data_IF_329292138074
#
_entry.id   IF_329292138074
#
_cell.length_a   1.000
_cell.length_b   1.000
_cell.length_c   1.000
_cell.angle_alpha   90.00
_cell.angle_beta   90.00
_cell.angle_gamma   90.00
#
_symmetry.space_group_name_H-M   'P 1'
#
loop_
_entity.id
_entity.type
_entity.pdbx_description
1 polymer ?
#
# COMPACT_ATOMS: atom_id res chain seq x y z
N UNK A 1 2.93 16.14 23.86
CA UNK A 1 3.88 15.37 23.66
C UNK A 1 3.76 15.22 21.83
N UNK A 2 4.86 14.87 21.27
CA UNK A 2 5.05 15.08 19.80
C UNK A 2 4.94 13.51 19.77
N UNK A 3 4.59 12.78 18.76
CA UNK A 3 4.95 11.10 18.41
C UNK A 3 6.21 11.72 17.56
N UNK A 4 6.72 10.26 18.34
CA UNK A 4 8.13 10.17 17.19
C UNK A 4 8.10 9.71 15.64
N UNK A 5 8.74 9.86 15.31
CA UNK A 5 8.76 10.22 13.59
C UNK A 5 8.57 8.31 13.51
N UNK A 6 9.24 7.47 14.29
CA UNK A 6 8.48 6.16 14.13
C UNK A 6 7.27 6.03 14.47
N UNK A 7 6.74 6.20 15.54
CA UNK A 7 5.30 6.20 15.36
C UNK A 7 4.39 6.43 14.54
N UNK A 8 4.68 7.60 13.99
CA UNK A 8 3.73 8.32 13.07
C UNK A 8 3.86 7.40 11.63
N UNK A 9 5.54 7.30 11.57
CA UNK A 9 5.26 6.40 10.07
C UNK A 9 4.36 5.04 10.23
N UNK A 10 4.45 4.32 11.41
CA UNK A 10 4.04 2.82 11.75
C UNK A 10 2.32 3.29 11.97
N UNK A 11 1.86 4.70 11.92
CA UNK A 11 0.55 4.89 11.85
C UNK A 11 0.16 5.26 10.36
N UNK A 12 0.76 5.67 9.73
CA UNK A 12 0.90 5.98 7.98
C UNK A 12 0.33 4.78 7.58
N UNK A 13 1.86 3.78 7.98
CA UNK A 13 1.65 2.48 6.97
C UNK A 13 0.29 1.66 7.71
N UNK A 14 -0.10 1.56 8.68
CA UNK A 14 -1.03 0.99 9.04
C UNK A 14 -2.48 1.52 8.46
N UNK A 15 -2.47 2.72 8.48
CA UNK A 15 -3.56 3.53 7.49
C UNK A 15 -3.58 3.03 6.14
N UNK A 16 -2.79 3.11 5.35
CA UNK A 16 -2.54 2.41 4.29
C UNK A 16 -3.43 1.16 3.98
N UNK A 17 -2.74 -0.05 4.97
CA UNK A 17 -3.36 -1.65 4.87
C UNK A 17 -4.67 -1.26 5.17
N UNK A 18 -5.37 -0.77 6.48
CA UNK A 18 -6.57 -0.38 6.74
C UNK A 18 -7.30 0.11 5.64
N UNK A 19 -7.12 0.97 4.90
CA UNK A 19 -7.42 1.34 3.36
C UNK A 19 -7.38 0.55 1.91
N UNK A 20 -6.30 -0.53 2.35
CA UNK A 20 -6.53 -1.75 1.47
C UNK A 20 -7.31 -2.41 1.42
N UNK A 21 -7.27 -3.16 2.52
CA UNK A 21 -8.53 -4.26 3.42
C UNK A 21 -9.80 -4.11 2.86
N UNK A 22 -10.39 -2.42 2.82
CA UNK A 22 -11.69 -1.88 2.57
C UNK A 22 -11.79 -1.39 1.63
N UNK A 23 -11.08 -1.84 0.58
CA UNK A 23 -10.98 -1.85 -0.85
C UNK A 23 -11.19 0.59 -0.87
N UNK A 24 -10.31 0.98 -0.23
CA UNK A 24 -10.49 2.49 0.26
C UNK A 24 -9.57 3.12 -0.87
N UNK A 25 -9.56 3.11 -2.46
CA UNK A 25 -8.47 3.50 -3.16
C UNK A 25 -8.37 4.61 -2.68
N UNK A 26 -9.01 5.48 -2.36
CA UNK A 26 -8.99 6.82 -1.98
C UNK A 26 -8.15 6.86 -0.53
N UNK A 27 -8.36 6.39 0.53
CA UNK A 27 -7.49 6.06 1.59
C UNK A 27 -6.46 5.50 1.61
N UNK A 28 -6.03 4.77 0.72
CA UNK A 28 -4.61 4.33 0.31
C UNK A 28 -3.98 5.88 -0.19
N UNK A 29 -4.32 6.55 -1.30
CA UNK A 29 -3.67 7.32 -1.74
C UNK A 29 -3.64 8.84 -0.55
N UNK A 30 -4.35 8.91 0.05
CA UNK A 30 -4.13 9.82 1.06
C UNK A 30 -2.64 9.47 1.87
N UNK A 31 -2.40 8.25 1.64
CA UNK A 31 -1.08 8.01 2.85
C UNK A 31 0.30 8.08 1.96
N UNK A 32 0.36 8.42 0.23
CA UNK A 32 1.09 9.08 -0.45
C UNK A 32 1.79 10.22 -0.70
N UNK A 33 2.56 10.19 -0.90
CA UNK A 33 3.71 11.56 -1.08
C UNK A 33 3.17 11.51 -2.77
N UNK A 34 2.99 12.80 -3.15
CA UNK A 34 2.34 13.66 -4.50
C UNK A 34 3.58 12.83 -5.47
N UNK A 35 4.38 12.91 -5.25
CA UNK A 35 5.95 11.99 -5.94
C UNK A 35 6.66 10.63 -6.09
N UNK A 36 5.42 10.02 -5.68
CA UNK A 36 5.85 8.97 -4.81
C UNK A 36 6.22 7.82 -5.86
N UNK A 37 7.31 7.14 -5.47
CA UNK A 37 8.38 5.86 -6.92
C UNK A 37 7.46 4.43 -6.15
N UNK A 38 6.78 4.24 -6.82
CA UNK A 38 6.09 2.84 -7.10
C UNK A 38 6.93 1.44 -7.76
N UNK A 39 7.43 0.55 -6.64
CA UNK A 39 8.50 -0.12 -7.30
C UNK A 39 7.80 -1.65 -7.30
N UNK A 40 7.49 -2.17 -8.68
CA UNK A 40 6.51 -3.12 -8.30
C UNK A 40 6.97 -4.67 -9.09
N UNK A 41 7.42 -5.45 -8.20
CA UNK A 41 8.18 -6.72 -8.56
C UNK A 41 9.78 -6.09 -9.03
N UNK A 42 10.10 -6.64 -10.18
CA UNK A 42 10.86 -6.61 -11.37
C UNK A 42 10.79 -5.81 -12.01
N UNK A 43 9.66 -5.41 -12.44
CA UNK A 43 9.13 -4.43 -13.44
C UNK A 43 9.31 -2.72 -13.63
N UNK A 44 8.62 -2.03 -14.17
CA UNK A 44 8.88 -0.47 -13.96
C UNK A 44 8.88 -0.17 -12.94
N UNK A 45 9.51 1.43 -12.32
CA UNK A 45 9.18 2.08 -11.64
C UNK A 45 7.79 2.86 -12.01
N UNK A 46 7.43 3.53 -11.05
CA UNK A 46 5.94 3.99 -11.42
C UNK A 46 5.81 5.29 -10.77
N UNK A 47 5.79 6.81 -11.29
CA UNK A 47 6.00 7.75 -10.31
C UNK A 47 4.67 8.38 -10.27
N UNK A 48 4.72 8.93 -9.38
CA UNK A 48 3.57 9.95 -9.12
C UNK A 48 2.72 8.86 -8.72
N UNK A 49 1.29 9.95 -7.88
CA UNK A 49 0.41 9.44 -6.91
C UNK A 49 -0.44 9.08 -8.74
N UNK A 50 -0.69 9.88 -9.30
CA UNK A 50 -1.70 9.42 -10.52
C UNK A 50 -1.24 7.68 -11.08
N UNK A 51 -0.23 7.38 -11.33
CA UNK A 51 0.36 6.12 -12.01
C UNK A 51 0.37 4.99 -11.04
N UNK A 52 -0.01 5.32 -9.57
CA UNK A 52 -0.13 4.69 -8.68
C UNK A 52 -1.80 4.34 -8.53
N UNK A 53 -2.60 5.56 -8.68
CA UNK A 53 -4.35 5.29 -8.68
C UNK A 53 -4.54 4.40 -9.89
N UNK A 54 -3.99 4.44 -11.12
CA UNK A 54 -4.05 3.37 -12.09
C UNK A 54 -4.08 2.42 -11.88
N UNK A 55 -2.69 1.88 -11.12
CA UNK A 55 -2.04 0.73 -10.81
C UNK A 55 -3.04 -0.26 -9.87
N UNK A 56 -3.82 0.60 -9.01
CA UNK A 56 -4.36 0.19 -8.56
C UNK A 56 -6.26 0.02 -8.43
N UNK A 57 -6.68 0.86 -9.59
CA UNK A 57 -7.46 0.46 -10.37
C UNK A 57 -7.80 -0.69 -11.05
N UNK A 58 -6.73 -1.12 -12.11
CA UNK A 58 -6.22 -2.06 -12.31
C UNK A 58 -6.07 -3.53 -11.45
N UNK A 59 -5.85 -3.50 -10.84
CA UNK A 59 -5.92 -4.30 -9.73
C UNK A 59 -7.12 -4.85 -8.93
N UNK A 60 -7.88 -3.86 -8.61
CA UNK A 60 -8.89 -3.92 -8.56
C UNK A 60 -10.47 -4.40 -9.16
N UNK A 61 -9.85 -4.34 -10.86
CA UNK A 61 -10.40 -4.46 -11.39
C UNK A 61 -10.77 -6.48 -11.44
N UNK A 62 -9.09 -6.78 -11.29
CA UNK A 62 -8.41 -8.16 -11.72
C UNK A 62 -8.54 -9.07 -10.62
N UNK A 63 -8.29 -8.35 -9.68
CA UNK A 63 -8.10 -9.33 -7.96
C UNK A 63 -9.32 -8.88 -6.68
N UNK A 64 -9.75 -9.63 -5.94
CA UNK A 64 -10.39 -9.21 -4.73
C UNK A 64 -9.21 -9.90 -3.97
N UNK A 65 -8.51 -9.08 -3.25
CA UNK A 65 -7.53 -9.57 -1.86
C UNK A 65 -7.54 -8.52 -0.90
N UNK A 66 -7.16 -10.09 0.43
CA UNK A 66 -7.12 -8.98 1.63
C UNK A 66 -6.00 -9.75 2.55
N UNK A 67 -5.42 -8.77 2.83
CA UNK A 67 -3.80 -9.08 3.61
C UNK A 67 -4.16 -9.09 4.96
N UNK A 68 -3.63 -10.63 5.14
CA UNK A 68 -4.47 -10.95 6.78
C UNK A 68 -2.45 -11.12 7.28
N UNK A 69 -2.59 -11.36 8.81
CA UNK A 69 -1.21 -11.76 9.57
C UNK A 69 0.22 -10.31 9.33
N UNK A 70 -1.11 -9.02 9.12
CA UNK A 70 -0.07 -7.81 9.23
C UNK A 70 1.14 -7.53 10.34
N UNK A 71 1.93 -7.56 9.80
CA UNK A 71 3.17 -7.24 10.70
C UNK A 71 4.11 -5.88 9.99
N UNK A 72 4.01 -4.77 11.40
CA UNK A 72 4.88 -3.69 10.15
C UNK A 72 5.96 -3.26 11.22
N UNK A 73 7.46 -2.96 10.35
CA UNK A 73 8.28 -2.98 10.52
C UNK A 73 9.03 -1.91 10.26
N UNK A 74 9.10 -0.94 11.37
CA UNK A 74 9.59 0.74 11.01
C UNK A 74 11.14 0.82 11.89
N UNK A 75 12.05 1.55 10.69
CA UNK A 75 13.27 1.73 11.09
C UNK A 75 12.93 2.84 12.56
N UNK A 76 14.10 2.68 13.43
CA UNK A 76 14.14 3.81 14.40
C UNK A 76 14.09 5.13 13.89
N UNK A 77 14.26 5.41 12.43
CA UNK A 77 14.24 7.10 12.67
C UNK A 77 13.21 7.47 11.90
N UNK A 78 12.14 6.46 11.31
CA UNK A 78 10.69 6.57 11.01
C UNK A 78 11.20 6.77 9.54
N UNK A 79 11.96 6.73 8.99
CA UNK A 79 12.43 7.08 7.69
C UNK A 79 12.20 5.82 6.75
N UNK A 80 12.02 4.62 7.20
CA UNK A 80 12.02 3.60 6.42
C UNK A 80 10.80 2.38 6.88
N UNK A 81 10.17 1.78 6.10
CA UNK A 81 9.39 0.70 6.93
C UNK A 81 9.62 -0.91 6.34
N UNK A 82 9.01 -1.66 6.50
CA UNK A 82 8.64 -2.62 5.80
C UNK A 82 7.02 -3.22 6.44
N UNK A 83 6.53 -4.35 5.47
CA UNK A 83 5.51 -5.20 6.12
C UNK A 83 5.24 -6.54 5.59
N UNK A 84 4.59 -7.49 6.50
CA UNK A 84 5.05 -8.66 6.23
C UNK A 84 3.16 -9.11 6.05
N UNK A 85 2.74 -9.91 5.53
CA UNK A 85 1.69 -10.05 5.61
C UNK A 85 1.43 -11.63 4.74
N UNK A 86 0.10 -12.08 4.46
CA UNK A 86 -0.17 -13.06 3.84
C UNK A 86 -1.30 -12.71 3.03
N UNK A 87 -1.49 -12.83 1.81
CA UNK A 87 -2.50 -12.08 0.82
C UNK A 87 -3.35 -14.10 0.61
N UNK A 88 -4.67 -13.30 0.67
CA UNK A 88 -5.93 -14.18 0.58
C UNK A 88 -6.34 -13.49 -0.46
N UNK A 89 -6.52 -13.67 -1.59
CA UNK A 89 -6.88 -13.28 -3.01
C UNK A 89 -7.73 -14.17 -3.78
N UNK A 90 -8.41 -13.87 -4.84
CA UNK A 90 -8.64 -14.26 -5.85
C UNK A 90 -8.43 -13.73 -7.31
N UNK A 91 -8.28 -14.45 -8.50
CA UNK A 91 -8.48 -13.72 -9.69
C UNK A 91 -9.51 -13.51 -10.45
N UNK A 92 -10.44 -12.00 -10.12
CA UNK A 92 -11.92 -11.84 -10.70
C UNK A 92 -12.45 -11.78 -12.45
N UNK A 93 -10.72 -11.15 -13.20
CA UNK A 93 -11.08 -11.10 -14.67
C UNK A 93 -10.77 -12.54 -15.09
N UNK A 94 -11.31 -12.56 -16.10
CA UNK A 94 -11.18 -13.79 -17.47
C UNK A 94 -10.67 -13.33 -18.25
N UNK A 95 -9.56 -14.24 -18.71
CA UNK A 95 -8.72 -13.71 -19.64
C UNK A 95 -9.54 -14.16 -20.80
N UNK A 96 -9.40 -13.51 -22.05
CA UNK A 96 -9.92 -13.45 -23.32
C UNK A 96 -9.30 -14.71 -23.77
#
# INVERSE_FOLDING_TARGET
MIASANAASRATIHAYFTAFNSGDIAGMLACLAPDVAHHVNEGQVRHGVEKFAEFCAHMSASYSETLKDLVIFVAEDGERAAAEFVVHGRYLATDP
#
